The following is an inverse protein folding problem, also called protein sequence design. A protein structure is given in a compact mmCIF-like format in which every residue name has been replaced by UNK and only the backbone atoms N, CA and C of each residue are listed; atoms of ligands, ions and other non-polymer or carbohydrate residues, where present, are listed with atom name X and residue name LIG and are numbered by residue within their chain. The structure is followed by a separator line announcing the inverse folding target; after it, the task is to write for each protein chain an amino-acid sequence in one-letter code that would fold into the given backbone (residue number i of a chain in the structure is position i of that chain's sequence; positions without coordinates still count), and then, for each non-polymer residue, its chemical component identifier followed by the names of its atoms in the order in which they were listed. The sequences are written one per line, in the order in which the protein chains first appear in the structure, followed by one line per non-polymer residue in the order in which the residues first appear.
data_IF_659855032364
#
_entry.id   IF_659855032364
#
_cell.length_a   1.000
_cell.length_b   1.000
_cell.length_c   1.000
_cell.angle_alpha   90.00
_cell.angle_beta   90.00
_cell.angle_gamma   90.00
#
_symmetry.space_group_name_H-M   'P 1'
#
loop_
_entity.id
_entity.type
_entity.pdbx_description
1 polymer ?
#
# COMPACT_ATOMS: atom_id res chain seq x y z
N UNK A 1 20.36 -17.23 -2.73
CA UNK A 1 19.38 -15.79 -3.70
C UNK A 1 19.57 -15.92 -5.11
N UNK A 2 19.27 -16.19 -5.71
CA UNK A 2 19.11 -16.14 -7.36
C UNK A 2 19.79 -14.56 -7.56
N UNK A 3 21.18 -13.97 -8.39
CA UNK A 3 21.41 -12.80 -8.80
C UNK A 3 20.27 -12.43 -9.93
N UNK A 4 20.29 -10.52 -9.73
CA UNK A 4 19.21 -10.24 -10.78
C UNK A 4 19.26 -10.78 -12.16
N UNK A 5 18.71 -11.29 -12.72
CA UNK A 5 18.73 -11.13 -14.34
C UNK A 5 18.13 -9.73 -14.79
N UNK A 6 19.04 -9.01 -15.56
CA UNK A 6 18.84 -7.75 -16.15
C UNK A 6 18.61 -7.96 -17.71
N UNK A 7 18.48 -9.02 -18.01
CA UNK A 7 18.33 -9.53 -19.61
C UNK A 7 16.99 -9.68 -19.78
N UNK A 8 15.90 -9.87 -18.35
CA UNK A 8 14.43 -10.35 -19.19
C UNK A 8 14.05 -8.69 -18.27
N UNK A 9 13.14 -8.05 -19.36
CA UNK A 9 12.64 -7.11 -18.96
C UNK A 9 11.23 -6.93 -18.13
N UNK A 10 11.13 -8.14 -17.70
CA UNK A 10 9.88 -8.57 -16.29
C UNK A 10 10.01 -8.22 -15.48
N UNK A 11 12.06 -8.56 -15.27
CA UNK A 11 11.96 -8.67 -13.63
C UNK A 11 12.11 -6.96 -13.48
N UNK A 12 11.90 -6.02 -13.69
CA UNK A 12 11.73 -4.65 -13.85
C UNK A 12 10.33 -4.37 -13.17
N UNK A 13 9.40 -5.16 -13.84
CA UNK A 13 7.84 -5.16 -13.60
C UNK A 13 7.94 -5.75 -12.17
N UNK A 14 8.59 -6.75 -11.33
CA UNK A 14 8.56 -7.27 -10.10
C UNK A 14 9.48 -6.79 -9.00
N UNK A 15 9.86 -5.70 -9.09
CA UNK A 15 11.30 -4.57 -7.94
C UNK A 15 10.93 -4.87 -7.15
N UNK A 16 9.48 -4.61 -6.40
CA UNK A 16 8.78 -4.37 -5.70
C UNK A 16 7.57 -5.58 -5.10
N UNK A 17 8.17 -6.43 -4.72
CA UNK A 17 7.42 -8.28 -4.84
C UNK A 17 5.75 -7.90 -4.03
N UNK A 18 6.09 -7.45 -3.23
CA UNK A 18 4.57 -6.62 -2.24
C UNK A 18 3.91 -6.07 -2.87
N UNK A 19 4.23 -5.06 -3.73
CA UNK A 19 3.78 -4.07 -4.50
C UNK A 19 2.92 -4.87 -5.73
N UNK A 20 3.89 -5.67 -6.64
CA UNK A 20 3.31 -6.60 -7.88
C UNK A 20 2.91 -7.37 -6.76
N UNK A 21 2.45 -8.35 -6.22
CA UNK A 21 1.70 -9.72 -5.07
C UNK A 21 -0.06 -8.66 -4.71
N UNK A 22 -0.24 -7.40 -4.77
CA UNK A 22 -0.91 -6.43 -4.54
C UNK A 22 -2.14 -6.31 -5.88
N UNK A 23 -3.20 -6.96 -5.84
CA UNK A 23 -3.88 -6.33 -7.31
C UNK A 23 -4.23 -4.77 -7.11
N UNK A 24 -4.11 -3.85 -6.02
CA UNK A 24 -4.51 -2.79 -6.83
C UNK A 24 -3.10 -2.05 -6.79
N UNK A 25 -2.05 -2.60 -6.38
CA UNK A 25 -0.54 -1.86 -7.19
C UNK A 25 -0.34 -1.10 -5.88
N UNK A 26 -0.82 -0.94 -4.39
CA UNK A 26 -0.43 -0.05 -3.59
C UNK A 26 1.02 0.30 -3.19
N UNK A 27 1.53 1.36 -3.09
CA UNK A 27 2.77 1.75 -3.15
C UNK A 27 2.69 1.69 -1.75
N UNK A 28 3.42 0.20 -1.16
CA UNK A 28 3.67 -0.61 0.12
C UNK A 28 4.84 0.43 0.84
N UNK A 29 5.89 0.24 0.08
CA UNK A 29 6.83 0.72 0.92
C UNK A 29 7.02 2.20 0.94
N UNK A 30 5.82 2.91 0.39
CA UNK A 30 6.20 4.45 0.80
C UNK A 30 5.48 4.65 1.89
N UNK A 31 3.76 3.94 1.92
CA UNK A 31 3.19 4.60 3.15
C UNK A 31 3.80 3.69 4.08
N UNK A 32 4.62 3.02 4.17
CA UNK A 32 4.97 2.02 5.91
C UNK A 32 6.33 3.66 6.16
N UNK A 33 6.89 4.23 4.78
CA UNK A 33 7.91 5.07 5.14
C UNK A 33 7.09 5.99 6.03
N UNK A 34 6.23 6.75 5.40
CA UNK A 34 5.24 7.75 5.87
C UNK A 34 4.88 7.34 7.25
N UNK A 35 4.31 6.11 7.61
CA UNK A 35 3.96 5.40 8.81
C UNK A 35 5.12 5.60 10.21
N UNK A 36 6.09 5.35 9.60
CA UNK A 36 7.55 5.51 10.73
C UNK A 36 7.80 6.87 10.77
N UNK A 37 7.42 7.80 9.81
CA UNK A 37 7.35 9.41 10.52
C UNK A 37 6.42 9.80 11.19
N UNK A 38 5.30 9.45 11.27
CA UNK A 38 4.02 9.43 11.78
C UNK A 38 3.31 10.07 10.89
N UNK A 39 3.30 10.58 9.83
CA UNK A 39 2.33 10.55 8.54
C UNK A 39 1.25 9.97 8.59
N UNK A 40 0.80 9.47 9.22
CA UNK A 40 -0.37 8.49 8.89
C UNK A 40 -1.57 9.24 7.89
N UNK A 41 -1.96 10.59 7.65
CA UNK A 41 -2.87 10.98 7.23
C UNK A 41 -2.29 11.03 5.59
N UNK A 42 -1.30 11.17 5.54
CA UNK A 42 -0.38 10.79 4.19
C UNK A 42 -0.41 9.62 3.35
N UNK A 43 0.25 8.71 4.44
CA UNK A 43 -0.17 7.53 4.49
C UNK A 43 -1.41 6.93 4.05
N UNK A 44 -2.46 7.45 4.73
CA UNK A 44 -3.90 6.99 4.40
C UNK A 44 -3.72 7.25 3.19
N UNK A 45 -3.63 8.84 2.42
CA UNK A 45 -3.66 9.40 1.33
C UNK A 45 -3.20 8.51 0.09
N UNK A 46 -2.29 8.44 0.23
CA UNK A 46 -1.13 7.88 -0.84
C UNK A 46 -1.55 6.15 -0.82
N UNK A 47 -2.31 5.68 -0.09
CA UNK A 47 -3.50 4.02 -0.10
C UNK A 47 -4.72 4.47 -0.61
N UNK A 48 -5.44 5.86 -0.85
CA UNK A 48 -6.56 6.00 -1.68
C UNK A 48 -6.60 6.21 -2.78
N UNK A 49 -5.36 6.24 -3.38
CA UNK A 49 -5.53 6.79 -4.76
C UNK A 49 -5.06 5.24 -5.61
N UNK A 50 -4.70 4.53 -5.42
CA UNK A 50 -4.57 3.10 -5.60
C UNK A 50 -5.94 2.21 -5.40
N UNK A 51 -6.50 2.58 -4.45
CA UNK A 51 -7.90 2.09 -3.68
C UNK A 51 -8.31 3.24 -2.43
N UNK A 52 -9.87 3.76 -2.82
CA UNK A 52 -11.21 4.47 -2.51
C UNK A 52 -10.99 3.93 -0.62
N UNK A 53 -10.82 2.53 -0.35
CA UNK A 53 -11.79 2.01 1.29
C UNK A 53 -10.17 1.70 1.75
N UNK A 54 -8.67 2.60 1.99
CA UNK A 54 -8.20 1.90 2.30
C UNK A 54 -8.27 1.43 4.05
N UNK A 55 -9.34 1.99 5.03
CA UNK A 55 -9.39 1.41 5.66
C UNK A 55 -10.12 -0.04 6.54
N UNK A 56 -11.26 -0.51 5.06
CA UNK A 56 -12.06 -1.25 5.01
C UNK A 56 -10.61 -2.38 4.43
N UNK A 57 -10.07 -2.23 3.68
CA UNK A 57 -8.69 -2.90 3.02
C UNK A 57 -7.47 -3.50 4.55
N UNK A 58 -7.78 -2.39 5.37
CA UNK A 58 -6.07 -2.57 6.43
C UNK A 58 -7.08 -3.72 7.42
N UNK A 59 -8.58 -4.21 7.35
CA UNK A 59 -9.27 -4.84 8.23
C UNK A 59 -9.61 -6.24 7.52
N UNK A 60 -10.26 -6.14 5.93
CA UNK A 60 -10.47 -7.52 5.77
C UNK A 60 -9.85 -7.93 4.54
N UNK A 61 -8.89 -7.60 4.43
CA UNK A 61 -7.88 -7.93 2.96
C UNK A 61 -6.99 -9.00 2.97
N UNK A 62 -7.46 -9.60 2.13
CA UNK A 62 -6.55 -11.35 1.77
C UNK A 62 -4.80 -11.54 2.24
N UNK A 63 -4.51 -10.30 2.35
CA UNK A 63 -2.87 -10.03 1.51
C UNK A 63 -1.97 -10.87 1.36
N UNK A 64 -2.77 -10.78 0.00
CA UNK A 64 -1.21 -11.55 -0.90
C UNK A 64 0.19 -10.99 -0.84
N UNK A 65 0.34 -9.66 -0.74
CA UNK A 65 1.34 -8.85 -0.37
C UNK A 65 2.45 -9.58 0.57
N UNK A 66 1.74 -10.21 1.72
CA UNK A 66 2.54 -10.18 3.16
C UNK A 66 3.27 -11.91 2.57
N UNK A 67 2.61 -12.84 2.12
CA UNK A 67 3.63 -13.76 1.86
C UNK A 67 4.65 -13.86 0.24
N UNK A 68 4.28 -12.65 -0.28
CA UNK A 68 5.41 -12.14 -1.94
C UNK A 68 6.28 -11.07 -0.79
N UNK A 69 6.51 -10.93 0.53
CA UNK A 69 7.65 -9.78 1.33
C UNK A 69 8.87 -10.61 1.26
N UNK A 70 9.90 -9.52 0.53
CA UNK A 70 11.16 -10.71 0.77
C UNK A 70 11.72 -10.31 2.12
N UNK A 71 11.18 -9.91 3.27
CA UNK A 71 11.58 -10.28 4.52
C UNK A 71 10.87 -11.92 4.87
N UNK A 72 10.19 -12.50 4.47
CA UNK A 72 10.02 -13.76 4.65
C UNK A 72 11.07 -15.02 3.86
N UNK A 73 11.45 -14.26 2.71
CA UNK A 73 12.66 -15.06 2.31
C UNK A 73 14.01 -14.94 3.18
N UNK A 74 14.21 -13.72 4.03
CA UNK A 74 15.61 -13.65 4.80
C UNK A 74 15.51 -14.09 6.51
N UNK A 75 14.27 -13.59 6.89
CA UNK A 75 14.26 -13.69 8.51
C UNK A 75 12.89 -14.56 8.69
N UNK A 76 12.19 -15.42 7.73
CA UNK A 76 10.72 -16.44 7.81
C UNK A 76 9.91 -15.43 8.42
N UNK A 77 9.30 -14.13 8.25
CA UNK A 77 9.10 -12.84 8.99
C UNK A 77 8.09 -11.57 8.16
N UNK A 78 7.79 -11.90 7.42
CA UNK A 78 6.80 -10.89 6.49
C UNK A 78 6.11 -9.44 7.33
N UNK A 79 6.04 -8.73 6.57
CA UNK A 79 5.61 -7.30 6.78
C UNK A 79 4.43 -7.98 7.55
N UNK A 80 3.51 -7.10 8.47
CA UNK A 80 1.88 -7.04 8.53
C UNK A 80 1.65 -5.91 7.96
N UNK A 81 1.76 -5.71 7.04
CA UNK A 81 1.12 -5.01 5.95
C UNK A 81 -0.37 -4.37 5.67
N UNK A 82 -1.12 -5.71 6.06
CA UNK A 82 -2.07 -5.13 5.91
C UNK A 82 -2.84 -4.18 7.46
N UNK A 83 -1.97 -4.78 8.32
CA UNK A 83 -2.07 -4.04 9.80
C UNK A 83 -2.02 -3.06 9.90
N UNK A 84 -0.78 -2.45 8.97
CA UNK A 84 0.06 -1.24 8.97
C UNK A 84 -1.11 -0.42 8.04
N UNK A 85 -1.89 -0.95 6.92
CA UNK A 85 -2.63 -0.07 6.23
C UNK A 85 -3.80 0.68 7.54
N UNK A 86 -4.34 -0.44 8.12
CA UNK A 86 -5.03 -0.19 9.62
C UNK A 86 -5.21 0.79 10.31
N UNK A 87 -3.30 1.19 10.31
CA UNK A 87 -3.32 2.03 11.62
C UNK A 87 -2.95 3.11 11.15
N UNK A 88 -2.64 3.12 9.86
CA UNK A 88 -2.42 4.41 8.88
C UNK A 88 -4.09 4.69 8.90
N UNK A 89 -4.86 4.11 8.83
CA UNK A 89 -6.26 4.86 8.66
C UNK A 89 -7.31 4.96 10.30
N UNK A 90 -6.77 4.32 11.30
CA UNK A 90 -7.52 4.24 12.57
C UNK A 90 -6.17 5.64 13.30
N UNK A 91 -4.86 6.73 12.77
CA UNK A 91 -4.94 7.70 12.96
C UNK A 91 -4.67 8.69 12.48
N UNK A 92 -5.31 8.36 11.23
CA UNK A 92 -5.68 9.36 10.00
C UNK A 92 -6.10 11.07 10.87
N UNK A 93 -5.88 12.22 10.26
CA UNK A 93 -6.62 13.31 10.92
C UNK A 93 -7.67 13.26 9.66
N UNK A 94 -9.08 14.39 10.06
CA UNK A 94 -9.53 14.89 8.85
C UNK A 94 -9.32 14.75 7.31
N UNK A 95 -9.72 13.92 6.48
CA UNK A 95 -9.54 13.61 5.41
C UNK A 95 -10.37 14.36 4.42
N UNK A 96 -11.64 15.19 4.80
CA UNK A 96 -12.63 15.78 3.93
C UNK A 96 -12.07 16.95 3.00
N UNK A 97 -10.87 17.76 3.75
CA UNK A 97 -10.50 19.08 3.32
C UNK A 97 -9.49 18.62 1.93
N UNK A 98 -9.02 16.95 2.08
CA UNK A 98 -7.96 16.88 0.87
C UNK A 98 -8.85 15.53 -0.17
N UNK A 99 -10.14 15.35 -0.07
CA UNK A 99 -11.06 15.11 -0.98
C UNK A 99 -11.36 15.58 -2.63
N UNK A 100 -11.69 15.40 -3.53
CA UNK A 100 -12.21 15.98 -4.60
C UNK A 100 -13.05 16.57 -4.56
N UNK A 101 -13.49 17.73 -4.79
CA UNK A 101 -14.75 18.06 -4.94
C UNK A 101 -15.99 17.85 -5.52
N UNK A 102 -16.99 17.96 -4.71
CA UNK A 102 -18.25 17.95 -5.50
C UNK A 102 -18.55 18.37 -6.87
N UNK A 103 -18.69 17.98 -8.06
CA UNK A 103 -18.98 18.82 -8.78
C UNK A 103 -20.52 19.85 -8.99
N UNK A 104 -20.44 21.23 -8.91
CA UNK A 104 -21.63 21.80 -8.61
C UNK A 104 -22.68 21.18 -9.81
N UNK A 105 -22.73 20.92 -11.21
CA UNK A 105 -23.13 20.43 -11.58
C UNK A 105 -23.04 18.67 -11.47
N UNK A 106 -23.76 18.16 -11.64
CA UNK A 106 -24.42 16.56 -11.63
C UNK A 106 -24.74 16.23 -13.05
N UNK A 107 -24.33 14.82 -13.49
CA UNK A 107 -24.26 14.16 -14.30
C UNK A 107 -25.75 13.70 -14.74
N UNK A 108 -27.00 14.01 -13.79
CA UNK A 108 -28.09 13.65 -13.84
C UNK A 108 -29.05 14.50 -14.22
#
# INVERSE_FOLDING_TARGET
MKPTDINNPEYFHKVIDCQFACPAHTLVPEYIRLILHGDYTEAYMLNWESNVFPGILGRVCDRPCEPACRRDRVEDEPVAICRLKRVAADNRQDILPLLPKIPEKKNG
#
